data_IF_959663656857
#
_entry.id   IF_959663656857
#
_cell.length_a   1.000
_cell.length_b   1.000
_cell.length_c   1.000
_cell.angle_alpha   90.00
_cell.angle_beta   90.00
_cell.angle_gamma   90.00
#
_symmetry.space_group_name_H-M   'P 1'
#
loop_
_entity.id
_entity.type
_entity.pdbx_description
1 polymer ?
#
# COMPACT_ATOMS: atom_id res chain seq x y z
N UNK A 1 35.61 -22.56 -24.91
CA UNK A 1 33.96 -22.52 -25.66
C UNK A 1 32.91 -23.16 -25.40
N UNK A 2 32.28 -22.70 -24.39
CA UNK A 2 30.69 -23.34 -23.70
C UNK A 2 29.84 -23.06 -24.81
N UNK A 3 29.81 -25.06 -25.00
CA UNK A 3 28.57 -25.39 -25.86
C UNK A 3 27.39 -24.95 -25.17
N UNK A 4 26.60 -24.33 -26.45
CA UNK A 4 25.09 -24.05 -25.52
C UNK A 4 24.78 -25.44 -25.99
N UNK A 5 23.81 -25.87 -25.03
CA UNK A 5 23.09 -26.77 -25.19
C UNK A 5 21.63 -27.12 -25.04
N UNK A 6 20.70 -27.55 -25.50
CA UNK A 6 19.17 -27.52 -25.19
C UNK A 6 19.04 -27.44 -23.56
N UNK A 7 19.26 -28.11 -23.46
CA UNK A 7 19.54 -27.90 -21.88
C UNK A 7 20.08 -26.77 -21.07
N UNK A 8 20.81 -26.26 -21.35
CA UNK A 8 21.46 -24.95 -21.03
C UNK A 8 20.39 -24.21 -21.75
N UNK A 9 19.50 -24.26 -22.65
CA UNK A 9 18.55 -23.73 -23.08
C UNK A 9 17.17 -23.22 -22.42
N UNK A 10 17.09 -24.69 -21.85
CA UNK A 10 15.98 -25.07 -20.66
C UNK A 10 16.17 -24.66 -19.82
N UNK A 11 16.92 -24.38 -19.20
CA UNK A 11 17.34 -23.77 -17.88
C UNK A 11 17.72 -22.85 -17.25
N UNK A 12 18.23 -22.00 -18.59
CA UNK A 12 18.05 -20.38 -18.44
C UNK A 12 16.86 -19.93 -19.19
N UNK A 13 16.04 -20.56 -19.71
CA UNK A 13 14.29 -20.16 -19.55
C UNK A 13 13.84 -20.50 -18.89
N UNK A 14 13.68 -21.63 -17.52
CA UNK A 14 13.17 -21.62 -16.43
C UNK A 14 13.82 -20.91 -15.56
N UNK A 15 14.71 -20.22 -15.28
CA UNK A 15 15.52 -19.00 -14.96
C UNK A 15 15.00 -17.57 -14.84
N UNK A 16 14.63 -17.28 -16.34
CA UNK A 16 13.93 -16.09 -16.55
C UNK A 16 12.34 -16.01 -16.17
N UNK A 17 11.47 -17.44 -16.51
CA UNK A 17 10.64 -17.60 -16.18
C UNK A 17 10.55 -17.47 -14.26
N UNK A 18 11.19 -18.24 -13.82
CA UNK A 18 10.79 -18.18 -12.12
C UNK A 18 11.41 -16.76 -11.49
N UNK A 19 12.76 -15.99 -12.39
CA UNK A 19 12.74 -14.71 -11.76
C UNK A 19 11.82 -13.55 -11.99
N UNK A 20 10.70 -14.05 -13.21
CA UNK A 20 9.93 -13.05 -13.70
C UNK A 20 8.78 -12.95 -12.64
N UNK A 21 7.76 -14.17 -12.44
CA UNK A 21 7.02 -14.80 -11.21
C UNK A 21 7.57 -14.13 -10.19
N UNK A 22 9.06 -14.51 -9.65
CA UNK A 22 9.24 -13.46 -8.40
C UNK A 22 9.28 -12.80 -8.30
N UNK A 23 9.52 -11.68 -9.26
CA UNK A 23 9.38 -10.25 -9.46
C UNK A 23 8.13 -9.72 -9.40
N UNK A 24 7.25 -10.49 -9.80
CA UNK A 24 5.61 -10.09 -10.00
C UNK A 24 5.49 -10.02 -8.62
N UNK A 25 5.41 -11.38 -7.97
CA UNK A 25 5.39 -11.43 -6.46
C UNK A 25 5.84 -10.10 -5.54
N UNK A 26 6.80 -10.11 -5.85
CA UNK A 26 7.41 -8.88 -4.91
C UNK A 26 6.78 -7.50 -5.79
N UNK A 27 6.92 -7.21 -6.70
CA UNK A 27 6.42 -5.60 -7.41
C UNK A 27 5.25 -5.72 -7.91
N UNK A 28 4.54 -6.35 -8.02
CA UNK A 28 3.05 -6.51 -8.43
C UNK A 28 1.92 -7.12 -7.65
N UNK A 29 1.76 -8.18 -6.54
CA UNK A 29 0.93 -8.23 -6.07
C UNK A 29 0.25 -7.52 -5.11
N UNK A 30 -0.68 -6.99 -5.12
CA UNK A 30 -0.97 -6.24 -4.15
C UNK A 30 -1.63 -7.16 -2.82
N UNK A 31 -0.67 -7.15 -1.07
CA UNK A 31 -1.15 -8.71 -0.47
C UNK A 31 -1.99 -7.72 0.35
N UNK A 32 -2.95 -7.87 1.05
CA UNK A 32 -4.01 -7.29 1.78
C UNK A 32 -2.89 -7.41 3.51
N UNK A 33 -2.26 -7.73 4.05
CA UNK A 33 -1.20 -7.53 4.88
C UNK A 33 0.08 -6.57 4.91
N UNK A 34 0.29 -6.37 5.79
CA UNK A 34 1.39 -5.22 6.18
C UNK A 34 2.74 -5.57 4.97
N UNK A 35 3.41 -4.40 4.98
CA UNK A 35 4.63 -4.78 3.94
C UNK A 35 5.89 -6.08 4.65
N UNK A 36 5.67 -5.60 5.87
CA UNK A 36 6.83 -6.57 6.63
C UNK A 36 6.40 -8.40 6.59
N UNK A 37 4.86 -8.64 6.47
CA UNK A 37 4.59 -9.81 6.13
C UNK A 37 4.74 -10.76 4.79
N UNK A 38 4.61 -9.80 3.54
CA UNK A 38 4.99 -9.51 2.02
C UNK A 38 6.45 -9.90 2.19
N UNK A 39 7.11 -9.24 2.86
CA UNK A 39 8.62 -9.20 2.44
C UNK A 39 8.78 -10.47 3.16
N UNK A 40 8.53 -10.46 4.54
CA UNK A 40 9.05 -12.04 4.93
C UNK A 40 8.48 -13.08 4.09
N UNK A 41 7.77 -13.17 3.61
CA UNK A 41 7.58 -14.52 2.78
C UNK A 41 8.19 -14.38 1.56
N UNK A 42 8.51 -12.89 0.78
CA UNK A 42 9.20 -12.80 0.02
C UNK A 42 10.50 -13.57 0.06
N UNK A 43 11.31 -13.61 1.47
CA UNK A 43 12.55 -14.09 1.84
C UNK A 43 12.20 -15.45 1.92
N UNK A 44 11.27 -16.06 2.78
CA UNK A 44 11.40 -17.19 2.49
C UNK A 44 11.13 -18.13 1.49
N UNK A 45 10.64 -17.40 0.26
CA UNK A 45 10.43 -17.99 -1.06
C UNK A 45 11.81 -18.15 -1.77
N UNK A 46 12.42 -16.51 -1.63
CA UNK A 46 13.92 -16.47 -1.82
C UNK A 46 14.98 -17.48 -1.15
N UNK A 47 15.15 -18.11 0.12
CA UNK A 47 15.25 -19.18 0.81
C UNK A 47 15.52 -19.93 0.57
N UNK A 48 13.84 -20.31 0.03
CA UNK A 48 13.52 -21.98 -0.63
C UNK A 48 14.03 -22.49 -2.09
N UNK A 49 13.96 -21.49 -2.71
CA UNK A 49 14.81 -21.61 -4.29
C UNK A 49 16.28 -21.51 -4.03
N UNK A 50 16.83 -21.08 -2.85
CA UNK A 50 18.43 -21.20 -2.69
C UNK A 50 18.87 -22.52 -1.75
N UNK A 51 17.48 -22.78 -0.97
CA UNK A 51 17.64 -24.60 -0.45
C UNK A 51 17.89 -25.56 -1.43
N UNK A 52 16.75 -25.31 -2.51
CA UNK A 52 16.54 -26.25 -3.49
C UNK A 52 17.52 -25.75 -4.83
N UNK A 53 18.87 -25.02 -4.80
CA UNK A 53 19.85 -24.53 -5.87
C UNK A 53 20.72 -25.23 -5.01
N UNK A 54 20.66 -25.39 -3.78
CA UNK A 54 21.87 -26.02 -2.91
C UNK A 54 21.50 -28.02 -3.00
N UNK A 55 20.91 -28.39 -3.26
CA UNK A 55 20.14 -29.63 -3.21
C UNK A 55 20.66 -30.26 -4.53
N UNK A 56 20.90 -28.97 -5.90
CA UNK A 56 21.26 -29.86 -7.07
C UNK A 56 22.63 -30.11 -7.22
N UNK A 57 23.48 -31.13 -8.27
CA UNK A 57 24.85 -31.22 -8.65
C UNK A 57 24.90 -30.46 -9.65
N UNK A 58 24.06 -29.95 -10.61
CA UNK A 58 24.45 -29.38 -11.73
C UNK A 58 24.30 -28.06 -11.16
N UNK A 59 25.92 -28.11 -11.75
CA UNK A 59 26.62 -26.42 -11.58
C UNK A 59 25.63 -25.26 -12.27
N UNK A 60 25.48 -25.26 -13.49
CA UNK A 60 24.48 -24.50 -13.97
C UNK A 60 23.26 -24.19 -14.13
N UNK A 61 22.52 -25.02 -13.15
CA UNK A 61 21.51 -24.67 -12.41
C UNK A 61 21.44 -23.78 -10.93
N UNK A 62 22.47 -24.25 -10.65
CA UNK A 62 23.54 -24.06 -9.28
C UNK A 62 23.69 -22.17 -9.50
N UNK A 63 24.52 -21.97 -10.16
CA UNK A 63 24.56 -20.47 -11.19
C UNK A 63 23.63 -19.72 -11.73
N UNK A 64 22.69 -20.56 -12.01
CA UNK A 64 21.31 -19.66 -12.56
C UNK A 64 20.20 -19.18 -11.35
N UNK A 65 20.31 -20.32 -10.20
CA UNK A 65 19.31 -19.77 -9.51
C UNK A 65 19.69 -18.76 -8.38
N UNK A 66 21.14 -18.78 -8.10
CA UNK A 66 21.83 -17.67 -7.27
C UNK A 66 21.41 -16.21 -8.47
N UNK A 67 21.52 -16.38 -9.63
CA UNK A 67 21.18 -15.08 -10.49
C UNK A 67 19.89 -14.65 -10.38
N UNK A 68 18.63 -15.47 -10.17
CA UNK A 68 17.50 -15.52 -9.69
C UNK A 68 17.18 -14.75 -8.61
N UNK A 69 18.04 -15.47 -7.54
CA UNK A 69 17.94 -14.92 -5.97
C UNK A 69 18.42 -13.12 -5.84
N UNK A 70 19.64 -13.36 -6.36
CA UNK A 70 20.41 -11.95 -6.36
C UNK A 70 19.50 -10.74 -6.74
N UNK A 71 18.44 -10.93 -7.98
CA UNK A 71 17.77 -10.24 -9.28
C UNK A 71 16.77 -10.03 -8.16
N UNK A 72 15.99 -10.74 -7.58
CA UNK A 72 15.02 -10.88 -6.73
C UNK A 72 15.06 -9.95 -5.68
N UNK A 73 16.35 -10.03 -4.82
CA UNK A 73 16.60 -9.71 -3.79
C UNK A 73 16.74 -7.83 -3.81
N UNK A 74 17.58 -7.72 -4.94
CA UNK A 74 17.88 -6.01 -5.48
C UNK A 74 16.40 -5.61 -5.59
N UNK A 75 15.40 -6.39 -5.94
CA UNK A 75 14.26 -5.63 -6.87
C UNK A 75 13.77 -5.30 -5.21
N UNK A 76 13.79 -6.49 -4.67
CA UNK A 76 13.23 -6.06 -3.05
C UNK A 76 13.49 -5.32 -2.16
N UNK A 77 15.11 -4.74 -2.04
CA UNK A 77 15.36 -4.19 -1.53
C UNK A 77 15.15 -2.34 -1.96
N UNK A 78 14.65 -2.45 -3.51
CA UNK A 78 14.47 -1.10 -4.09
C UNK A 78 12.82 -0.81 -3.96
N UNK A 79 12.08 -2.04 -3.99
CA UNK A 79 10.37 -1.95 -3.24
C UNK A 79 10.32 -1.81 -1.98
N UNK A 80 11.44 -2.12 -0.70
CA UNK A 80 11.51 -1.89 0.69
C UNK A 80 11.72 -0.47 0.56
N UNK A 81 13.11 0.06 -0.06
CA UNK A 81 13.28 1.28 0.04
C UNK A 81 12.42 2.31 -0.36
N UNK A 82 11.93 2.08 -1.36
CA UNK A 82 10.59 3.23 -1.80
C UNK A 82 9.41 2.88 -1.01
N UNK A 83 8.99 2.04 -0.13
CA UNK A 83 8.02 2.16 0.88
C UNK A 83 8.03 1.99 1.47
N UNK A 84 9.31 2.73 2.09
CA UNK A 84 9.78 3.19 3.60
C UNK A 84 10.52 4.62 3.17
N UNK A 85 9.92 5.01 1.73
CA UNK A 85 11.03 6.45 1.56
C UNK A 85 12.30 6.59 2.23
N UNK A 86 12.51 5.65 2.14
CA UNK A 86 14.58 5.62 2.53
C UNK A 86 15.29 6.32 1.60
N UNK A 87 15.52 7.35 1.93
CA UNK A 87 16.42 8.71 1.50
C UNK A 87 17.85 7.79 0.66
N UNK A 88 18.03 8.67 -0.36
CA UNK A 88 19.34 8.27 -1.29
C UNK A 88 20.40 7.71 -0.77
N UNK A 89 21.26 8.77 0.59
CA UNK A 89 22.04 7.71 1.05
C UNK A 89 21.72 6.82 1.68
N UNK A 90 20.41 6.25 2.18
CA UNK A 90 20.12 4.91 2.98
C UNK A 90 20.04 4.03 1.77
N UNK A 91 19.73 4.09 0.54
CA UNK A 91 19.98 2.93 -0.81
C UNK A 91 21.13 2.73 -1.23
N UNK A 92 21.96 3.88 -1.22
CA UNK A 92 23.49 3.99 -0.96
C UNK A 92 24.20 2.99 -0.40
N UNK A 93 24.32 2.88 0.90
CA UNK A 93 24.72 2.05 2.22
C UNK A 93 24.28 1.50 1.89
N UNK A 94 23.03 0.65 1.39
CA UNK A 94 22.40 -0.64 1.55
C UNK A 94 22.88 -1.26 0.02
N UNK A 95 23.39 -0.57 -0.90
CA UNK A 95 23.49 -1.33 -1.98
C UNK A 95 25.46 -1.58 -1.99
N UNK A 96 26.02 -0.67 -1.23
CA UNK A 96 27.40 -1.09 -1.06
C UNK A 96 27.49 -2.03 -0.01
N UNK A 97 26.23 -2.10 1.21
CA UNK A 97 26.78 -3.51 1.82
C UNK A 97 26.29 -4.83 1.33
N UNK A 98 25.28 -4.79 0.14
CA UNK A 98 25.07 -5.59 -0.57
C UNK A 98 26.28 -6.24 -1.31
N UNK A 99 26.85 -5.32 -2.09
CA UNK A 99 27.80 -5.62 -3.11
C UNK A 99 29.18 -6.33 -2.20
N UNK A 100 29.47 -5.53 -0.43
CA UNK A 100 30.24 -6.25 0.15
C UNK A 100 30.28 -7.79 0.64
N UNK A 101 28.69 -7.82 1.12
CA UNK A 101 28.56 -9.07 1.42
C UNK A 101 28.68 -9.81 0.30
N UNK A 102 28.46 -9.62 -1.08
CA UNK A 102 28.45 -10.39 -2.40
C UNK A 102 29.61 -10.86 -2.55
N UNK A 103 30.63 -10.03 -1.88
CA UNK A 103 32.73 -9.81 -2.12
C UNK A 103 32.92 -10.64 -1.08
N UNK A 104 31.84 -10.97 0.50
CA UNK A 104 32.72 -11.39 0.99
C UNK A 104 32.22 -13.12 1.39
N UNK A 105 31.18 -13.36 0.82
CA UNK A 105 30.34 -14.45 0.81
C UNK A 105 32.18 -15.57 0.37
N UNK A 106 32.32 -16.62 1.03
CA UNK A 106 33.82 -17.68 0.13
C UNK A 106 33.24 -18.09 -1.19
N UNK A 107 34.33 -17.59 -2.11
CA UNK A 107 34.03 -18.19 -3.03
C UNK A 107 34.13 -19.49 -3.06
N UNK A 108 32.35 -19.93 -3.32
CA UNK A 108 32.14 -21.51 -3.34
C UNK A 108 32.92 -22.30 -2.77
N UNK A 109 32.69 -23.24 -2.21
CA UNK A 109 33.21 -24.22 -1.71
C UNK A 109 33.34 -25.42 -2.79
N UNK A 110 34.40 -26.36 -2.36
CA UNK A 110 34.61 -26.90 -3.79
C UNK A 110 34.01 -27.80 -4.53
N UNK A 111 32.56 -27.83 -4.30
CA UNK A 111 31.78 -27.87 -4.98
C UNK A 111 30.43 -27.45 -5.96
N UNK A 112 31.11 -25.82 -5.70
CA UNK A 112 30.66 -24.72 -6.15
C UNK A 112 28.90 -24.10 -5.05
N UNK A 113 28.69 -24.16 -4.07
CA UNK A 113 27.84 -24.03 -3.25
C UNK A 113 28.35 -23.20 -2.06
N UNK A 114 27.22 -22.53 -1.42
CA UNK A 114 27.56 -20.93 -0.91
C UNK A 114 27.33 -21.54 0.80
N UNK A 115 26.01 -22.60 1.02
CA UNK A 115 26.27 -23.09 1.85
C UNK A 115 25.86 -24.74 1.77
N UNK A 116 26.55 -25.50 2.73
CA UNK A 116 26.20 -26.99 3.03
C UNK A 116 24.56 -27.48 3.05
N UNK A 117 24.35 -28.24 2.17
CA UNK A 117 22.85 -28.80 1.85
C UNK A 117 21.88 -28.62 3.31
N UNK A 118 22.73 -29.14 4.18
CA UNK A 118 22.16 -28.97 5.82
C UNK A 118 21.47 -27.60 6.50
N UNK A 119 23.03 -27.16 6.13
CA UNK A 119 22.55 -25.48 6.86
C UNK A 119 21.42 -24.94 6.14
N UNK A 120 21.44 -24.82 4.49
CA UNK A 120 20.52 -24.11 3.82
C UNK A 120 18.84 -25.01 4.32
N UNK A 121 18.91 -25.70 4.83
CA UNK A 121 17.22 -26.50 5.08
C UNK A 121 17.26 -25.89 6.30
N UNK A 122 18.12 -25.74 7.27
CA UNK A 122 18.08 -25.19 8.78
C UNK A 122 17.74 -23.98 8.67
N UNK A 123 18.19 -23.39 8.08
CA UNK A 123 17.96 -21.45 7.56
C UNK A 123 16.41 -21.47 6.65
N UNK A 124 16.41 -22.54 5.31
CA UNK A 124 15.05 -21.97 5.21
C UNK A 124 13.74 -22.38 6.06
N UNK A 125 13.86 -23.78 7.43
CA UNK A 125 12.77 -23.22 7.97
C UNK A 125 12.95 -22.73 9.31
N UNK A 126 14.11 -21.94 9.75
CA UNK A 126 13.87 -20.87 10.28
C UNK A 126 13.20 -19.46 9.59
N UNK A 127 13.24 -19.15 8.72
CA UNK A 127 12.76 -17.94 7.77
C UNK A 127 11.68 -18.52 7.49
N UNK A 128 11.08 -19.86 7.13
CA UNK A 128 9.87 -19.64 7.26
C UNK A 128 8.87 -19.62 8.38
N UNK A 129 9.62 -20.22 9.14
CA UNK A 129 8.74 -20.58 10.85
C UNK A 129 8.86 -18.79 11.15
N UNK A 130 9.65 -17.76 10.92
CA UNK A 130 9.42 -16.54 11.13
C UNK A 130 8.57 -16.08 10.59
N UNK A 131 8.73 -16.53 9.03
CA UNK A 131 7.60 -15.82 8.05
C UNK A 131 6.25 -15.75 8.46
N UNK A 132 5.83 -17.54 8.68
CA UNK A 132 4.81 -17.46 9.67
C UNK A 132 4.43 -17.11 10.51
N UNK A 133 5.45 -16.85 11.60
CA UNK A 133 4.68 -15.89 12.55
C UNK A 133 4.17 -14.60 12.56
N UNK A 134 5.47 -13.89 12.00
CA UNK A 134 4.80 -12.20 11.23
C UNK A 134 3.62 -12.24 10.65
N UNK A 135 3.06 -13.51 9.56
CA UNK A 135 2.17 -13.47 8.95
C UNK A 135 0.54 -13.65 9.97
N UNK A 136 1.04 -14.89 11.08
CA UNK A 136 0.32 -14.90 12.37
C UNK A 136 -0.35 -13.51 12.97
N UNK A 137 0.81 -13.03 13.35
CA UNK A 137 0.54 -11.48 14.06
C UNK A 137 -0.27 -10.99 13.78
N UNK A 138 0.50 -10.62 12.54
CA UNK A 138 -0.71 -9.64 11.63
C UNK A 138 -1.71 -9.81 10.90
N UNK A 139 -2.90 -11.36 10.31
CA UNK A 139 -3.09 -11.93 10.03
C UNK A 139 -4.48 -11.72 12.06
N UNK A 140 -3.87 -11.86 12.99
CA UNK A 140 -4.64 -11.87 14.44
C UNK A 140 -4.91 -10.56 15.21
N UNK A 141 -4.03 -9.32 14.35
CA UNK A 141 -4.14 -8.09 14.90
C UNK A 141 -4.45 -7.27 14.07
N UNK A 142 -5.27 -8.07 12.70
CA UNK A 142 -6.11 -7.19 11.72
C UNK A 142 -5.50 -5.98 10.77
N UNK A 143 -5.68 -4.86 10.26
CA UNK A 143 -5.63 -3.95 9.65
C UNK A 143 -5.69 -2.34 10.23
N UNK A 144 -5.60 -1.51 9.69
CA UNK A 144 -6.00 -0.23 10.32
C UNK A 144 -7.18 0.10 10.47
N UNK A 145 -7.53 0.56 11.75
CA UNK A 145 -8.61 0.92 12.48
C UNK A 145 -8.67 2.62 11.81
N UNK A 146 -10.28 2.66 11.17
CA UNK A 146 -10.86 4.17 10.68
C UNK A 146 -11.70 4.95 11.82
N UNK A 147 -11.70 5.64 12.61
CA UNK A 147 -12.85 6.83 13.04
C UNK A 147 -13.00 7.87 12.77
N UNK A 148 -14.17 7.77 11.66
CA UNK A 148 -15.01 9.59 11.33
C UNK A 148 -15.71 10.10 12.66
N UNK A 149 -15.28 11.35 12.39
CA UNK A 149 -15.53 11.91 13.22
C UNK A 149 -16.23 13.42 12.85
N UNK A 150 -17.42 13.24 12.45
CA UNK A 150 -18.13 14.29 11.18
C UNK A 150 -17.98 16.17 12.39
N UNK A 151 -17.88 16.86 11.35
CA UNK A 151 -18.16 18.07 12.01
C UNK A 151 -19.83 18.27 12.79
N UNK A 152 -19.70 18.87 13.44
CA UNK A 152 -21.23 18.92 13.70
C UNK A 152 -22.06 20.33 12.41
N UNK A 153 -21.26 21.39 12.29
CA UNK A 153 -21.65 22.28 11.14
C UNK A 153 -20.50 22.69 10.00
N UNK A 154 -20.72 22.65 9.49
CA UNK A 154 -19.39 23.81 8.31
C UNK A 154 -19.71 25.03 7.69
N UNK A 155 -18.89 25.85 8.45
CA UNK A 155 -18.96 27.29 8.37
C UNK A 155 -18.41 28.06 6.90
N UNK A 156 -19.36 28.52 5.87
CA UNK A 156 -18.62 29.10 4.49
C UNK A 156 -17.85 29.97 4.50
N UNK A 157 -17.08 30.68 5.28
CA UNK A 157 -16.58 31.67 5.28
C UNK A 157 -16.06 32.39 3.63
N UNK A 158 -16.55 33.69 4.09
CA UNK A 158 -16.78 34.22 2.97
C UNK A 158 -15.90 34.51 1.58
N UNK A 159 -16.04 34.12 0.48
CA UNK A 159 -15.37 33.62 -0.74
C UNK A 159 -15.06 32.28 -0.80
N UNK A 160 -15.60 31.09 -1.37
CA UNK A 160 -15.26 29.53 -1.41
C UNK A 160 -14.45 29.74 -2.38
N UNK A 161 -12.73 29.89 -1.54
CA UNK A 161 -12.04 29.67 -2.86
C UNK A 161 -11.38 28.11 -3.15
N UNK A 162 -11.60 27.91 -3.95
CA UNK A 162 -11.06 26.08 -3.91
C UNK A 162 -9.93 26.30 -3.20
N UNK A 163 -9.36 26.80 -2.98
CA UNK A 163 -7.71 27.14 -2.38
C UNK A 163 -7.95 26.87 -1.00
N UNK A 164 -9.30 26.88 -0.01
CA UNK A 164 -9.70 26.05 0.97
C UNK A 164 -10.72 25.56 1.46
N UNK A 165 -10.68 24.41 0.82
CA UNK A 165 -11.74 23.71 1.05
C UNK A 165 -12.26 23.35 2.35
N UNK A 166 -13.47 23.25 2.38
CA UNK A 166 -14.28 23.07 3.70
C UNK A 166 -14.34 21.75 4.42
N UNK A 167 -14.23 21.55 5.80
CA UNK A 167 -13.65 20.55 6.35
C UNK A 167 -15.45 19.98 6.80
N UNK A 168 -16.20 18.55 6.25
CA UNK A 168 -17.21 17.75 6.62
C UNK A 168 -16.74 17.19 7.63
N UNK A 169 -15.45 16.65 7.78
CA UNK A 169 -15.53 15.38 8.82
C UNK A 169 -13.61 15.45 8.85
N UNK A 170 -13.57 14.32 10.34
CA UNK A 170 -12.03 14.18 10.60
C UNK A 170 -11.80 12.39 10.64
N UNK A 171 -10.88 12.68 9.77
CA UNK A 171 -10.79 10.65 9.69
C UNK A 171 -9.50 10.21 10.72
N UNK A 172 -9.85 9.86 11.74
CA UNK A 172 -8.61 8.97 12.38
C UNK A 172 -8.45 8.17 12.14
N UNK A 173 -7.04 7.71 11.65
CA UNK A 173 -6.80 6.39 11.59
C UNK A 173 -5.94 5.78 12.23
N UNK A 174 -5.77 4.67 12.95
CA UNK A 174 -4.90 3.96 14.25
C UNK A 174 -4.70 2.77 14.00
N UNK A 175 -3.26 2.02 14.09
CA UNK A 175 -2.40 1.23 14.19
C UNK A 175 -2.62 0.24 14.92
N UNK A 176 -3.10 -0.84 15.45
CA UNK A 176 -3.29 -1.55 16.39
C UNK A 176 -2.30 -2.53 16.24
N UNK A 177 -1.77 -3.02 15.10
CA UNK A 177 -0.75 -3.73 14.96
C UNK A 177 0.72 -3.19 15.16
N UNK A 178 1.29 -4.69 15.73
CA UNK A 178 3.01 -4.08 15.52
C UNK A 178 3.83 -3.68 14.56
N UNK A 179 3.47 -4.00 13.29
CA UNK A 179 3.85 -3.69 11.74
C UNK A 179 3.44 -2.23 11.15
N UNK A 180 3.93 -1.65 10.12
CA UNK A 180 3.87 -0.77 9.56
C UNK A 180 2.80 -0.88 8.27
N UNK A 181 1.81 0.27 8.41
CA UNK A 181 0.71 -0.03 7.55
C UNK A 181 0.28 0.56 6.48
N UNK A 182 0.11 0.57 5.52
CA UNK A 182 0.05 1.52 4.29
C UNK A 182 -1.50 2.06 4.41
N UNK A 183 -1.38 3.52 4.35
CA UNK A 183 -2.93 4.37 4.84
C UNK A 183 -3.79 4.35 3.57
N UNK A 184 -4.37 3.69 3.48
CA UNK A 184 -5.34 3.56 1.92
C UNK A 184 -6.82 4.44 2.67
N UNK A 185 -7.19 5.44 2.55
CA UNK A 185 -8.52 5.86 3.70
C UNK A 185 -9.63 5.46 2.84
N UNK A 186 -10.52 4.99 3.20
CA UNK A 186 -11.67 4.58 3.11
C UNK A 186 -12.63 5.74 2.09
N UNK A 187 -13.53 5.39 0.93
CA UNK A 187 -14.44 6.41 0.60
C UNK A 187 -15.74 6.78 1.31
N UNK A 188 -15.91 8.23 0.62
CA UNK A 188 -17.34 8.81 1.88
C UNK A 188 -17.97 9.26 0.63
N UNK A 189 -19.29 8.55 0.87
CA UNK A 189 -20.33 9.84 -0.02
C UNK A 189 -20.89 10.75 0.40
N UNK A 190 -20.88 11.79 -0.19
CA UNK A 190 -21.75 12.80 0.10
C UNK A 190 -23.37 12.88 -0.60
N UNK A 191 -24.20 13.51 0.21
CA UNK A 191 -25.11 14.41 -0.76
C UNK A 191 -26.23 15.68 -0.10
N UNK A 192 -26.47 16.33 -0.58
CA UNK A 192 -27.52 17.36 -0.28
C UNK A 192 -28.74 17.32 0.27
N UNK A 193 -29.26 17.16 1.40
CA UNK A 193 -30.33 16.66 1.83
C UNK A 193 -30.96 18.16 2.44
N UNK A 194 -32.54 17.98 2.35
CA UNK A 194 -33.32 19.30 2.57
C UNK A 194 -33.31 20.03 1.34
N UNK A 195 -33.75 21.53 1.73
CA UNK A 195 -34.18 22.37 0.33
C UNK A 195 -32.96 23.29 0.35
N UNK A 196 -31.93 23.04 -1.34
CA UNK A 196 -30.82 23.60 -1.88
C UNK A 196 -31.08 24.42 -2.63
N UNK A 197 -32.45 25.03 -3.01
CA UNK A 197 -33.12 25.72 -4.12
C UNK A 197 -31.89 27.05 -3.81
N UNK A 198 -32.00 27.38 -2.81
CA UNK A 198 -31.41 28.50 -3.00
C UNK A 198 -29.75 28.71 -3.06
N UNK A 199 -28.64 27.65 -3.36
CA UNK A 199 -28.18 27.24 -3.32
C UNK A 199 -27.61 27.05 -4.68
N UNK A 200 -28.30 26.54 -5.76
CA UNK A 200 -28.04 26.21 -6.64
C UNK A 200 -27.10 27.24 -7.90
N UNK A 201 -26.15 26.76 -8.55
CA UNK A 201 -25.45 26.83 -9.33
C UNK A 201 -26.36 27.63 -10.46
N UNK A 202 -26.65 28.74 -10.53
CA UNK A 202 -27.22 29.65 -11.67
C UNK A 202 -26.39 30.10 -12.42
N UNK A 203 -26.23 29.75 -13.86
CA UNK A 203 -25.08 30.58 -14.94
C UNK A 203 -26.19 31.52 -15.99
N UNK A 204 -26.03 32.51 -16.32
CA UNK A 204 -27.00 33.45 -17.28
C UNK A 204 -26.79 32.42 -18.53
N UNK A 205 -28.19 32.39 -18.94
CA UNK A 205 -28.92 31.52 -20.37
C UNK A 205 -29.02 30.10 -20.06
N UNK A 206 -28.39 29.74 -18.71
CA UNK A 206 -28.51 28.25 -18.76
C UNK A 206 -30.06 27.66 -17.75
N UNK A 207 -30.43 26.71 -17.79
CA UNK A 207 -30.93 26.13 -16.30
C UNK A 207 -30.55 26.29 -15.25
N UNK A 208 -31.01 26.56 -13.99
CA UNK A 208 -30.22 25.90 -13.02
C UNK A 208 -29.46 24.74 -12.88
N UNK A 209 -28.44 25.06 -12.36
CA UNK A 209 -27.68 23.37 -12.46
C UNK A 209 -28.26 22.77 -10.61
N UNK A 210 -27.98 21.53 -10.48
CA UNK A 210 -28.00 20.43 -9.64
C UNK A 210 -26.82 20.90 -8.65
N UNK A 211 -26.98 20.71 -6.97
CA UNK A 211 -25.88 20.87 -6.24
C UNK A 211 -25.31 19.78 -6.17
N UNK A 212 -23.86 19.76 -6.69
CA UNK A 212 -23.28 18.22 -6.85
C UNK A 212 -22.25 18.92 -5.61
N UNK A 213 -21.86 17.55 -4.36
CA UNK A 213 -21.51 17.36 -3.34
C UNK A 213 -20.71 16.43 -3.31
N UNK A 214 -19.14 16.42 -3.72
CA UNK A 214 -18.17 15.18 -3.82
C UNK A 214 -17.52 15.58 -2.09
N UNK A 215 -16.86 14.33 -1.41
CA UNK A 215 -15.87 14.21 -0.32
C UNK A 215 -14.47 13.51 -0.66
N UNK A 216 -13.70 14.12 0.07
CA UNK A 216 -12.24 13.53 -0.32
C UNK A 216 -11.91 13.56 1.04
N UNK A 217 -10.73 12.44 1.42
CA UNK A 217 -10.24 12.32 2.30
C UNK A 217 -8.56 12.87 2.06
N UNK A 218 -8.11 14.03 2.74
CA UNK A 218 -6.68 14.06 2.04
C UNK A 218 -5.36 13.48 2.80
N UNK A 219 -4.99 12.27 2.42
CA UNK A 219 -4.63 10.80 3.04
C UNK A 219 -2.91 11.21 2.37
N UNK A 220 -2.70 11.82 1.15
CA UNK A 220 -1.07 11.84 1.13
C UNK A 220 -1.10 10.63 0.12
N UNK A 221 0.21 10.32 -0.82
CA UNK A 221 0.68 9.40 -1.70
C UNK A 221 1.80 8.52 -0.79
N UNK A 222 1.44 7.27 -0.51
CA UNK A 222 1.49 6.45 0.08
C UNK A 222 2.58 6.21 1.20
N UNK A 223 1.22 6.70 2.01
CA UNK A 223 1.40 7.04 3.77
C UNK A 223 1.43 5.72 4.58
N UNK A 224 2.52 5.72 5.40
CA UNK A 224 2.37 4.68 6.13
C UNK A 224 2.09 5.06 7.86
N UNK A 225 1.68 4.14 8.82
CA UNK A 225 1.40 4.03 9.89
C UNK A 225 2.22 3.00 10.45
N UNK A 226 2.62 3.30 11.35
CA UNK A 226 3.79 2.64 12.36
C UNK A 226 2.57 2.07 13.59
N UNK A 227 3.50 0.82 13.94
CA UNK A 227 2.48 0.27 15.13
C UNK A 227 2.24 0.85 16.60
N UNK A 228 1.22 0.65 16.35
CA UNK A 228 0.83 1.53 18.17
C UNK A 228 0.27 3.35 17.65
N UNK A 229 0.72 3.84 16.58
CA UNK A 229 0.28 4.70 16.14
C UNK A 229 -0.77 5.43 15.52
N UNK A 230 -1.60 6.54 15.48
CA UNK A 230 -2.50 7.28 15.12
C UNK A 230 -2.19 8.25 14.45
N UNK A 231 -2.68 9.18 13.38
CA UNK A 231 -2.60 10.05 12.26
C UNK A 231 -4.56 10.54 12.41
N UNK A 232 -4.57 11.85 11.83
CA UNK A 232 -5.60 12.40 11.71
C UNK A 232 -5.49 12.94 10.03
N UNK A 233 -6.40 12.76 9.32
CA UNK A 233 -6.81 13.10 7.82
C UNK A 233 -8.01 14.01 7.93
N UNK A 234 -7.88 14.98 7.63
CA UNK A 234 -9.28 16.06 7.07
C UNK A 234 -9.92 15.61 6.10
N UNK A 235 -11.39 15.05 6.00
CA UNK A 235 -12.07 15.35 4.96
C UNK A 235 -13.04 16.26 4.79
N UNK A 236 -12.23 16.80 3.15
CA UNK A 236 -12.28 18.07 2.62
C UNK A 236 -14.02 17.87 1.59
N UNK A 237 -14.84 19.09 1.53
CA UNK A 237 -15.87 18.94 0.59
C UNK A 237 -15.61 19.48 -0.72
N UNK A 238 -16.02 19.08 -1.79
CA UNK A 238 -16.20 19.68 -2.89
C UNK A 238 -17.34 19.79 -2.77
N UNK A 239 -17.57 21.31 -3.63
CA UNK A 239 -18.85 21.50 -3.88
C UNK A 239 -19.29 22.57 -5.25
N UNK A 240 -20.29 23.04 -5.96
CA UNK A 240 -20.50 23.79 -6.96
C UNK A 240 -21.76 24.54 -6.29
N UNK A 241 -22.14 24.32 -5.41
CA UNK A 241 -23.36 25.24 -4.73
C UNK A 241 -23.07 25.98 -4.71
N UNK A 242 -23.67 27.36 -5.16
CA UNK A 242 -23.88 28.99 -5.06
C UNK A 242 -23.95 29.48 -3.70
N UNK A 243 -23.48 30.97 -3.69
CA UNK A 243 -24.28 31.91 -2.75
C UNK A 243 -24.21 31.13 -1.25
N UNK A 244 -22.87 30.17 -1.16
CA UNK A 244 -23.14 29.95 0.66
C UNK A 244 -22.34 30.61 1.83
N UNK A 245 -21.59 31.87 1.19
CA UNK A 245 -20.40 32.73 1.77
C UNK A 245 -21.48 32.87 3.23
N UNK A 246 -20.65 33.10 4.34
CA UNK A 246 -21.45 33.35 5.31
C UNK A 246 -22.31 32.35 6.26
N UNK A 247 -22.79 31.28 5.37
CA UNK A 247 -23.99 30.29 5.45
C UNK A 247 -23.07 29.09 6.33
N UNK A 248 -23.99 28.36 7.32
CA UNK A 248 -23.57 27.38 8.18
C UNK A 248 -24.46 26.12 8.11
N UNK A 249 -24.23 25.31 7.54
CA UNK A 249 -24.87 24.18 7.40
C UNK A 249 -24.15 22.90 8.12
N UNK A 250 -25.39 22.35 8.75
CA UNK A 250 -25.36 21.15 9.22
C UNK A 250 -24.83 19.73 8.70
N UNK A 251 -23.88 18.91 9.19
CA UNK A 251 -23.16 17.87 8.40
C UNK A 251 -23.73 16.37 9.44
N UNK A 252 -24.10 15.48 8.79
CA UNK A 252 -25.11 14.47 9.70
C UNK A 252 -24.47 13.31 9.19
N UNK A 253 -24.28 12.33 10.03
CA UNK A 253 -23.54 10.82 9.69
C UNK A 253 -25.12 10.21 9.45
N UNK A 254 -24.98 9.93 8.18
CA UNK A 254 -25.96 8.42 7.62
C UNK A 254 -25.58 7.38 7.35
N UNK A 255 -26.71 6.48 6.86
CA UNK A 255 -26.45 5.26 6.29
C UNK A 255 -26.26 5.32 5.13
N UNK A 256 -26.65 6.20 3.87
CA UNK A 256 -26.91 6.03 2.76
C UNK A 256 -27.65 7.68 2.48
N UNK A 257 -27.79 8.02 1.63
CA UNK A 257 -27.97 9.79 1.05
C UNK A 257 -29.61 9.76 1.37
N UNK A 258 -30.22 9.96 2.05
CA UNK A 258 -31.55 10.76 2.26
C UNK A 258 -32.10 11.20 1.31
N UNK A 259 -33.39 10.76 0.64
CA UNK A 259 -34.13 10.51 -0.32
C UNK A 259 -35.10 12.32 -0.16
N UNK A 260 -34.65 13.01 0.77
CA UNK A 260 -35.93 14.30 1.28
C UNK A 260 -35.27 15.47 0.87
N UNK A 261 -36.18 16.27 -0.06
CA UNK A 261 -35.89 17.30 -0.72
C UNK A 261 -36.86 19.07 0.09
N UNK A 262 -37.18 18.42 1.02
CA UNK A 262 -38.26 19.30 1.61
C UNK A 262 -37.39 19.51 3.36
N UNK A 263 -37.63 21.22 3.58
CA UNK A 263 -37.08 21.01 4.94
C UNK A 263 -35.74 22.04 4.82
N UNK A 264 -34.89 22.02 6.10
CA UNK A 264 -33.40 22.78 6.42
C UNK A 264 -32.51 22.22 5.27
N UNK A 265 -31.70 23.06 4.68
CA UNK A 265 -30.42 22.25 4.12
C UNK A 265 -29.51 21.80 5.11
N UNK A 266 -29.42 20.30 4.73
CA UNK A 266 -28.23 19.82 5.10
C UNK A 266 -27.02 18.73 4.50
N UNK A 267 -25.72 18.22 5.36
CA UNK A 267 -24.88 17.59 4.34
C UNK A 267 -25.36 15.91 5.40
N UNK A 268 -25.46 15.55 4.57
CA UNK A 268 -25.37 14.08 4.76
C UNK A 268 -23.68 13.77 4.22
N UNK A 269 -23.23 12.52 5.37
CA UNK A 269 -21.77 11.82 4.75
C UNK A 269 -22.44 10.56 5.69
N UNK A 270 -21.86 9.24 4.31
CA UNK A 270 -21.76 7.93 4.68
C UNK A 270 -20.61 7.26 3.68
N UNK A 271 -20.46 5.92 4.16
CA UNK A 271 -19.65 5.28 3.61
C UNK A 271 -20.50 5.08 1.90
N UNK A 272 -18.73 4.85 1.20
CA UNK A 272 -19.28 4.37 -0.07
C UNK A 272 -19.40 3.02 -0.24
N UNK A 273 -20.21 2.70 -0.87
CA UNK A 273 -20.99 1.26 -1.33
C UNK A 273 -19.89 0.39 -2.06
N UNK A 274 -19.05 1.69 -2.74
CA UNK A 274 -18.30 0.85 -3.76
C UNK A 274 -16.81 0.11 -2.97
N UNK A 275 -16.57 0.21 -1.17
CA UNK A 275 -15.50 -0.12 -0.48
C UNK A 275 -16.36 -1.31 0.38
N UNK A 276 -17.63 -1.74 -0.20
CA UNK A 276 -18.19 -3.27 0.99
C UNK A 276 -18.46 -4.38 0.38
#
# INVERSE_FOLDING_TARGET
MVSITSDTLFNAAAAVVGTVAALLFVLGFQYPYSPVSKYALALAFLVGVLALCQRTTDPQVTLLGYGVVLAVLVAAFFDVAETFDAGTPVVIAGLLLLAALLYAVPRFDAADRLLAPSHARTLFAAVAVLAALLLVVDVATGGLAYELRPASQIEFTGGYDREAPASVATLRVSNPTPFPERVDAPRYGVCAVGNWTPYRPSEPGRPDGEVYLDAYVDDGYNEYLFGGGAKTYRVTLNTNAANLSGETIPVERTASCPNTESGSPSIALFPDPADG
#
